data_IF_982835307988
#
_entry.id   IF_982835307988
#
_cell.length_a   1.000
_cell.length_b   1.000
_cell.length_c   1.000
_cell.angle_alpha   90.00
_cell.angle_beta   90.00
_cell.angle_gamma   90.00
#
_symmetry.space_group_name_H-M   'P 1'
#
loop_
_entity.id
_entity.type
_entity.pdbx_description
1 polymer ?
#
# COMPACT_ATOMS: atom_id res chain seq x y z
N UNK A 1 -11.36 20.09 10.07
CA UNK A 1 -9.89 19.18 9.92
C UNK A 1 -9.16 19.85 8.18
N UNK A 2 -8.07 19.53 8.68
CA UNK A 2 -7.29 19.98 7.06
C UNK A 2 -7.23 18.62 6.66
N UNK A 3 -7.95 18.90 4.77
CA UNK A 3 -8.12 17.41 3.99
C UNK A 3 -6.26 17.58 3.47
N UNK A 4 -6.15 15.77 3.43
CA UNK A 4 -4.70 15.52 2.98
C UNK A 4 -4.89 15.50 1.19
N UNK A 5 -4.38 16.04 0.75
CA UNK A 5 -4.42 15.53 -0.57
C UNK A 5 -3.68 14.57 -1.01
N UNK A 6 -3.77 13.47 -1.66
CA UNK A 6 -3.16 12.10 -1.84
C UNK A 6 -3.28 11.78 -3.25
N UNK A 7 -2.50 11.07 -3.82
CA UNK A 7 -1.88 10.01 -4.92
C UNK A 7 -1.74 8.74 -4.09
N UNK A 8 -2.57 7.62 -4.65
CA UNK A 8 -2.75 6.63 -4.22
C UNK A 8 -2.24 5.42 -5.18
N UNK A 9 -0.96 4.81 -4.95
CA UNK A 9 -0.32 3.62 -6.01
C UNK A 9 -0.72 2.44 -5.58
N UNK A 10 -1.29 1.58 -6.26
CA UNK A 10 -1.82 0.34 -5.96
C UNK A 10 -2.03 -0.45 -6.80
N UNK A 11 -2.23 -2.06 -6.34
CA UNK A 11 -2.57 -3.08 -7.23
C UNK A 11 -3.52 -3.84 -6.96
N UNK A 12 -4.66 -3.04 -6.88
CA UNK A 12 -5.98 -3.90 -6.57
C UNK A 12 -6.18 -5.09 -6.04
N UNK A 13 -5.76 -5.64 -4.99
CA UNK A 13 -6.55 -6.82 -4.34
C UNK A 13 -7.50 -6.73 -3.56
N UNK A 14 -7.27 -7.48 -2.48
CA UNK A 14 -8.75 -7.64 -1.50
C UNK A 14 -8.65 -6.02 -0.40
N UNK A 15 -7.25 -6.10 -0.08
CA UNK A 15 -7.15 -5.21 1.22
C UNK A 15 -6.89 -4.01 0.25
N UNK A 16 -6.06 -3.47 -0.80
CA UNK A 16 -6.14 -2.71 -1.88
C UNK A 16 -7.75 -2.02 -1.85
N UNK A 17 -8.59 -2.68 -2.21
CA UNK A 17 -9.96 -2.35 -2.22
C UNK A 17 -10.32 -1.60 -1.01
N UNK A 18 -10.19 -2.67 0.17
CA UNK A 18 -10.05 -2.13 1.67
C UNK A 18 -9.89 -0.73 1.58
N UNK A 19 -8.90 -0.29 1.29
CA UNK A 19 -7.83 0.63 1.57
C UNK A 19 -8.48 2.21 0.38
N UNK A 20 -9.13 1.49 -0.79
CA UNK A 20 -9.58 2.44 -1.75
C UNK A 20 -10.91 3.36 -1.60
N UNK A 21 -11.45 2.27 -0.72
CA UNK A 21 -12.72 2.30 -0.12
C UNK A 21 -12.83 3.47 1.24
N UNK A 22 -11.98 3.06 2.16
CA UNK A 22 -11.44 3.82 2.93
C UNK A 22 -11.30 5.35 3.14
N UNK A 23 -10.34 5.13 1.55
CA UNK A 23 -10.05 6.85 1.48
C UNK A 23 -11.32 7.57 0.42
N UNK A 24 -12.02 6.73 0.03
CA UNK A 24 -13.21 7.02 -0.60
C UNK A 24 -14.36 8.33 0.13
N UNK A 25 -14.42 7.57 1.81
CA UNK A 25 -15.13 7.34 2.26
C UNK A 25 -14.64 8.47 3.48
N UNK A 26 -13.48 8.77 3.48
CA UNK A 26 -12.68 9.57 4.25
C UNK A 26 -13.18 11.11 4.06
N UNK A 27 -13.65 12.08 5.16
CA UNK A 27 -13.45 13.45 4.49
C UNK A 27 -12.26 14.38 4.82
N UNK A 28 -11.14 13.45 5.28
CA UNK A 28 -9.84 13.93 6.02
C UNK A 28 -9.01 13.72 4.52
N UNK A 29 -9.29 13.26 3.58
CA UNK A 29 -8.44 12.77 2.40
C UNK A 29 -9.14 13.96 0.99
N UNK A 30 -8.11 14.06 0.38
CA UNK A 30 -8.35 14.29 -1.20
C UNK A 30 -7.75 13.70 -2.24
N UNK A 31 -8.58 12.05 -2.74
CA UNK A 31 -7.91 11.55 -3.58
C UNK A 31 -7.75 12.55 -4.97
N UNK A 32 -6.53 12.78 -5.40
CA UNK A 32 -6.05 13.24 -6.56
C UNK A 32 -6.09 12.28 -7.91
N UNK A 33 -5.47 11.40 -7.72
CA UNK A 33 -4.87 10.19 -8.08
C UNK A 33 -5.06 8.94 -7.48
N UNK A 34 -5.62 8.02 -8.60
CA UNK A 34 -4.96 6.42 -8.38
C UNK A 34 -4.12 5.74 -9.73
N UNK A 35 -3.26 5.41 -8.95
CA UNK A 35 -1.88 5.06 -9.72
C UNK A 35 -2.08 3.13 -9.58
N UNK A 36 -2.16 2.40 -11.17
CA UNK A 36 -1.73 0.68 -10.75
C UNK A 36 -0.51 0.80 -11.04
N UNK A 37 -0.42 -0.67 -10.04
CA UNK A 37 1.07 -1.07 -10.66
C UNK A 37 0.62 -2.48 -10.44
N UNK A 38 1.36 -3.48 -11.14
CA UNK A 38 1.68 -5.08 -10.82
C UNK A 38 2.02 -5.70 -9.63
N UNK A 39 0.87 -6.38 -9.02
CA UNK A 39 1.76 -7.01 -7.58
C UNK A 39 0.45 -8.39 -7.29
N UNK A 40 -0.53 -7.96 -6.53
CA UNK A 40 -1.30 -9.22 -6.46
C UNK A 40 -2.18 -9.85 -7.79
N UNK A 41 -2.39 -8.99 -8.65
CA UNK A 41 -2.65 -9.47 -9.85
C UNK A 41 -1.48 -8.55 -11.04
N UNK A 42 -1.83 -9.44 -12.30
CA UNK A 42 -1.28 -8.75 -13.59
C UNK A 42 -2.16 -7.37 -14.11
N UNK A 43 -1.48 -6.83 -14.28
CA UNK A 43 -1.25 -5.14 -14.42
C UNK A 43 -2.57 -4.89 -14.96
N UNK A 44 -3.39 -5.63 -16.26
CA UNK A 44 -4.08 -5.43 -16.63
C UNK A 44 -5.33 -5.72 -15.55
N UNK A 45 -5.49 -6.88 -14.56
CA UNK A 45 -6.53 -6.74 -14.02
C UNK A 45 -6.25 -5.69 -12.66
N UNK A 46 -4.96 -5.30 -12.30
CA UNK A 46 -5.28 -4.72 -11.14
C UNK A 46 -5.60 -3.22 -11.62
N UNK A 47 -5.47 -2.82 -12.82
CA UNK A 47 -6.21 -1.60 -13.81
C UNK A 47 -7.55 -1.70 -13.77
N UNK A 48 -8.39 -2.68 -13.93
CA UNK A 48 -9.53 -3.15 -14.33
C UNK A 48 -10.01 -3.31 -12.84
N UNK A 49 -9.60 -3.68 -11.87
CA UNK A 49 -10.34 -3.58 -10.53
C UNK A 49 -9.76 -2.08 -10.40
N UNK A 50 -8.93 -1.16 -10.49
CA UNK A 50 -9.40 0.47 -9.85
C UNK A 50 -10.28 0.59 -10.62
N UNK A 51 -10.46 0.81 -11.87
CA UNK A 51 -11.49 1.00 -12.52
C UNK A 51 -13.15 0.85 -12.49
N UNK A 52 -13.38 -0.38 -11.90
CA UNK A 52 -13.99 -1.04 -11.66
C UNK A 52 -14.68 -0.52 -9.96
N UNK A 53 -13.76 -0.66 -9.16
CA UNK A 53 -14.10 -0.11 -8.00
C UNK A 53 -14.78 1.42 -8.21
N UNK A 54 -13.42 2.19 -9.00
CA UNK A 54 -14.08 3.51 -8.89
C UNK A 54 -15.94 3.99 -9.87
N UNK A 55 -16.04 2.48 -10.91
CA UNK A 55 -17.23 3.26 -11.12
C UNK A 55 -18.28 2.35 -10.29
N UNK A 56 -18.25 1.67 -9.79
CA UNK A 56 -19.20 0.97 -8.73
C UNK A 56 -19.53 2.09 -7.16
N UNK A 57 -18.29 2.43 -7.16
CA UNK A 57 -18.95 3.00 -5.59
C UNK A 57 -18.62 4.84 -6.01
N UNK A 58 -18.44 5.44 -7.11
CA UNK A 58 -18.52 6.88 -7.64
C UNK A 58 -17.35 7.14 -7.11
N UNK A 59 -15.84 7.02 -7.29
CA UNK A 59 -14.85 7.26 -7.12
C UNK A 59 -14.74 8.71 -8.09
N UNK A 60 -13.88 9.96 -7.91
CA UNK A 60 -13.38 10.72 -8.42
C UNK A 60 -12.71 10.77 -9.46
N UNK A 61 -11.59 10.42 -8.44
CA UNK A 61 -9.81 10.54 -8.87
C UNK A 61 -9.48 9.80 -10.37
N UNK A 62 -8.93 10.53 -11.38
CA UNK A 62 -8.51 9.73 -12.34
C UNK A 62 -7.61 8.14 -12.26
N UNK A 63 -7.88 7.73 -13.10
CA UNK A 63 -6.77 6.19 -12.83
C UNK A 63 -5.46 6.52 -13.77
N UNK A 64 -4.68 6.01 -13.85
CA UNK A 64 -3.20 5.94 -14.28
C UNK A 64 -2.68 4.49 -14.72
N UNK A 65 -2.60 3.72 -15.73
CA UNK A 65 -2.50 2.44 -15.60
C UNK A 65 -0.56 2.78 -15.50
N UNK A 66 -0.23 2.04 -14.48
CA UNK A 66 1.29 1.75 -14.38
C UNK A 66 2.05 1.16 -15.04
N UNK A 67 3.37 0.34 -14.91
CA UNK A 67 4.63 -0.89 -15.19
C UNK A 67 3.58 -2.07 -14.92
N UNK A 68 4.12 -2.88 -15.90
CA UNK A 68 3.67 -4.53 -15.77
C UNK A 68 4.71 -5.63 -15.17
N UNK A 69 5.80 -4.77 -14.67
CA UNK A 69 7.12 -5.75 -14.30
C UNK A 69 7.88 -4.70 -13.51
N UNK A 70 8.90 -5.69 -12.69
CA UNK A 70 9.67 -4.99 -12.52
C UNK A 70 11.11 -4.05 -13.02
N UNK A 71 11.90 -3.23 -12.92
CA UNK A 71 12.60 -2.69 -13.01
C UNK A 71 13.92 -3.18 -14.11
N UNK A 72 14.03 -4.20 -13.37
CA UNK A 72 15.23 -5.05 -13.86
C UNK A 72 15.14 -6.29 -14.32
N UNK A 73 14.42 -7.17 -13.55
CA UNK A 73 14.07 -8.31 -13.27
C UNK A 73 12.64 -9.21 -14.20
N UNK A 74 12.63 -10.57 -13.80
CA UNK A 74 11.47 -10.77 -14.60
C UNK A 74 10.29 -10.97 -13.31
N UNK A 75 9.16 -10.37 -13.71
CA UNK A 75 7.99 -10.70 -12.65
C UNK A 75 7.65 -11.56 -12.07
N UNK A 76 7.18 -11.98 -11.31
CA UNK A 76 7.31 -12.78 -10.37
C UNK A 76 5.29 -13.28 -10.87
N UNK A 77 4.65 -14.56 -10.57
CA UNK A 77 3.65 -14.44 -10.86
C UNK A 77 2.58 -13.98 -9.69
N UNK A 78 1.73 -13.90 -10.15
CA UNK A 78 0.53 -12.80 -9.21
C UNK A 78 0.33 -14.41 -8.46
N UNK A 79 -0.18 -13.84 -6.84
CA UNK A 79 -0.79 -14.67 -5.90
C UNK A 79 -1.77 -15.06 -6.12
N UNK A 80 -2.56 -15.59 -7.02
CA UNK A 80 -4.16 -15.79 -6.81
C UNK A 80 -4.67 -16.66 -5.67
N UNK A 81 -3.49 -17.23 -5.23
CA UNK A 81 -4.09 -18.40 -4.06
C UNK A 81 -4.47 -17.07 -3.19
N UNK A 82 -4.45 -15.95 -3.00
CA UNK A 82 -4.43 -14.74 -1.64
C UNK A 82 -5.64 -14.15 -2.08
N UNK A 83 -5.68 -13.36 -3.23
CA UNK A 83 -6.59 -12.38 -4.38
C UNK A 83 -7.77 -13.43 -4.96
N UNK A 84 -7.40 -14.72 -5.34
CA UNK A 84 -8.20 -14.87 -6.67
C UNK A 84 -7.61 -14.66 -7.88
N UNK A 85 -8.04 -15.35 -9.06
CA UNK A 85 -8.03 -15.21 -10.27
C UNK A 85 -8.10 -13.16 -10.72
N UNK A 86 -9.14 -13.46 -10.33
CA UNK A 86 -9.87 -11.79 -10.49
C UNK A 86 -9.12 -10.70 -9.83
N UNK A 87 -8.18 -10.72 -8.68
CA UNK A 87 -7.61 -9.83 -7.87
C UNK A 87 -8.52 -9.66 -6.56
N UNK A 88 -9.85 -9.74 -6.38
CA UNK A 88 -11.02 -9.39 -5.70
C UNK A 88 -11.61 -10.43 -5.28
N UNK A 89 -10.95 -11.59 -4.59
CA UNK A 89 -11.27 -12.73 -4.01
C UNK A 89 -12.34 -14.13 -5.00
N UNK A 90 -12.15 -13.69 -6.02
CA UNK A 90 -13.08 -14.21 -7.21
C UNK A 90 -15.12 -13.83 -7.16
N UNK A 91 -15.10 -12.94 -6.60
CA UNK A 91 -16.32 -12.45 -6.65
C UNK A 91 -17.04 -12.21 -7.93
N UNK A 92 -17.70 -12.12 -8.56
CA UNK A 92 -18.85 -11.96 -9.05
C UNK A 92 -18.54 -10.27 -9.60
N UNK A 93 -17.68 -10.02 -10.62
CA UNK A 93 -17.58 -8.42 -10.96
C UNK A 93 -18.98 -8.60 -12.05
N UNK A 94 -20.00 -8.08 -11.68
CA UNK A 94 -21.69 -7.11 -12.32
C UNK A 94 -21.21 -6.20 -12.76
N UNK A 95 -22.50 -5.77 -14.39
CA UNK A 95 -23.06 -5.26 -14.72
C UNK A 95 -22.29 -3.45 -14.56
N UNK A 96 -20.67 -3.64 -14.72
CA UNK A 96 -19.93 -2.37 -15.02
C UNK A 96 -18.93 -2.92 -16.10
N UNK A 97 -18.96 -1.64 -17.53
CA UNK A 97 -17.99 -1.95 -17.97
C UNK A 97 -17.32 -0.71 -17.47
N UNK A 98 -15.66 -1.26 -17.16
CA UNK A 98 -15.07 -0.13 -16.36
C UNK A 98 -14.66 1.02 -17.72
N UNK A 99 -14.36 2.52 -16.92
CA UNK A 99 -14.49 3.27 -17.49
C UNK A 99 -12.69 2.63 -18.39
N UNK A 100 -11.90 3.60 -19.19
CA UNK A 100 -10.47 3.42 -19.77
C UNK A 100 -9.78 4.21 -18.74
N UNK A 101 -8.21 3.58 -18.52
CA UNK A 101 -7.83 4.48 -17.66
C UNK A 101 -6.84 5.73 -18.45
N UNK A 102 -6.71 6.96 -17.68
CA UNK A 102 -6.32 8.26 -18.51
C UNK A 102 -5.12 7.82 -19.67
N UNK A 103 -5.18 8.56 -20.87
CA UNK A 103 -3.78 7.65 -21.93
C UNK A 103 -2.57 8.38 -21.11
N UNK A 104 -1.90 8.58 -19.81
CA UNK A 104 -0.89 8.81 -19.15
C UNK A 104 -0.05 7.34 -18.60
N UNK A 105 0.92 7.40 -18.55
CA UNK A 105 1.43 6.74 -17.33
C UNK A 105 1.72 6.83 -16.14
N UNK A 106 1.21 6.07 -14.86
CA UNK A 106 1.32 6.27 -13.46
C UNK A 106 2.15 7.14 -13.34
N UNK A 107 3.85 6.62 -13.46
CA UNK A 107 5.24 7.83 -13.26
C UNK A 107 4.95 8.96 -13.44
N UNK A 108 4.23 9.33 -15.10
CA UNK A 108 4.13 10.49 -15.38
C UNK A 108 3.45 11.68 -15.05
N UNK A 109 1.98 10.71 -14.47
CA UNK A 109 1.07 11.47 -13.41
C UNK A 109 1.58 12.05 -12.18
N UNK A 110 2.07 11.02 -11.87
CA UNK A 110 2.96 11.39 -10.24
C UNK A 110 3.93 12.46 -10.27
N UNK A 111 4.82 12.93 -11.30
CA UNK A 111 5.78 13.92 -11.42
C UNK A 111 4.94 14.94 -12.01
N UNK A 112 3.79 14.76 -12.88
CA UNK A 112 2.94 16.54 -13.04
C UNK A 112 2.59 16.82 -11.99
N UNK A 113 1.77 16.13 -11.56
CA UNK A 113 0.58 15.95 -10.00
C UNK A 113 1.51 16.75 -8.99
N UNK A 114 2.90 16.24 -8.48
CA UNK A 114 3.63 16.94 -7.71
C UNK A 114 4.54 18.12 -8.25
N UNK A 115 4.12 18.78 -9.50
CA UNK A 115 4.80 19.86 -9.94
C UNK A 115 3.80 20.89 -9.83
N UNK A 116 2.97 20.62 -9.97
CA UNK A 116 1.24 21.30 -10.16
C UNK A 116 1.06 21.38 -8.23
N UNK A 117 1.42 20.84 -7.28
CA UNK A 117 1.23 20.95 -6.20
C UNK A 117 2.70 20.78 -5.04
N UNK A 118 3.56 21.55 -5.36
CA UNK A 118 4.56 21.29 -4.66
C UNK A 118 4.41 21.09 -3.11
N UNK A 119 4.60 19.99 -2.34
CA UNK A 119 4.74 19.99 -1.20
C UNK A 119 3.58 20.20 -0.37
N UNK A 120 2.69 19.81 -1.11
CA UNK A 120 0.95 19.24 -0.87
C UNK A 120 0.93 18.06 -0.77
N UNK A 121 1.44 17.17 -1.63
CA UNK A 121 0.56 15.71 -2.14
C UNK A 121 1.52 14.51 -1.24
N UNK A 122 0.63 13.56 -0.32
CA UNK A 122 1.06 12.79 -0.05
C UNK A 122 0.99 11.51 -1.14
N UNK A 123 2.08 11.04 -0.95
CA UNK A 123 1.96 9.83 -2.08
C UNK A 123 1.59 8.33 -1.25
N UNK A 124 0.95 7.84 -1.28
CA UNK A 124 0.74 6.67 -0.39
C UNK A 124 0.59 5.39 -1.56
N UNK A 125 1.73 4.42 -1.54
CA UNK A 125 1.99 3.45 -2.03
C UNK A 125 1.82 2.03 -1.41
N UNK A 126 0.48 1.41 -2.01
CA UNK A 126 0.45 -0.03 -0.93
C UNK A 126 0.66 -1.26 -2.02
N UNK A 127 1.47 -1.11 -3.24
CA UNK A 127 1.95 -2.16 -4.06
C UNK A 127 3.46 -1.95 -3.98
N UNK A 128 3.76 -2.44 -5.20
CA UNK A 128 5.47 -2.79 -5.54
C UNK A 128 5.91 -1.24 -5.59
N UNK A 129 6.81 -0.72 -5.58
CA UNK A 129 7.60 0.27 -5.44
C UNK A 129 7.88 1.14 -7.11
N UNK A 130 7.15 0.24 -7.98
CA UNK A 130 8.23 0.16 -9.53
C UNK A 130 7.85 1.79 -10.22
N UNK A 131 6.54 2.24 -9.71
CA UNK A 131 6.52 3.38 -10.44
C UNK A 131 6.70 5.05 -9.85
N UNK A 132 7.08 4.39 -8.60
CA UNK A 132 7.82 5.97 -7.69
C UNK A 132 9.35 5.55 -8.60
N UNK A 133 9.53 4.04 -8.45
CA UNK A 133 10.92 4.44 -8.53
C UNK A 133 11.26 5.07 -10.44
N UNK A 134 10.42 4.76 -10.87
CA UNK A 134 9.82 5.24 -12.66
C UNK A 134 10.08 6.39 -12.59
N UNK A 135 9.56 7.43 -11.92
CA UNK A 135 8.99 8.48 -10.94
C UNK A 135 10.48 9.46 -10.94
N UNK A 136 11.00 9.01 -10.19
CA UNK A 136 12.93 9.21 -9.32
C UNK A 136 13.38 9.17 -10.35
N UNK A 137 13.57 8.15 -11.57
CA UNK A 137 14.29 7.83 -12.72
C UNK A 137 13.94 9.11 -13.88
N UNK A 138 12.70 9.55 -14.20
CA UNK A 138 12.41 10.28 -14.94
C UNK A 138 12.81 12.17 -14.27
N UNK A 139 12.83 12.13 -13.24
CA UNK A 139 12.75 13.21 -12.59
C UNK A 139 13.04 13.15 -11.36
N UNK A 140 14.14 13.32 -10.96
CA UNK A 140 15.24 13.04 -9.47
C UNK A 140 14.05 14.21 -8.57
N UNK A 141 14.16 16.03 -9.23
CA UNK A 141 13.59 16.61 -8.04
C UNK A 141 12.24 16.25 -7.54
N UNK A 142 11.62 14.90 -8.25
CA UNK A 142 9.85 14.81 -7.48
C UNK A 142 10.30 14.51 -6.07
N UNK A 143 11.02 14.00 -5.75
CA UNK A 143 11.15 13.74 -4.48
C UNK A 143 11.30 14.91 -3.36
N UNK A 144 11.45 15.79 -3.74
CA UNK A 144 11.39 17.08 -2.90
C UNK A 144 10.06 17.77 -3.15
N UNK A 145 9.31 17.69 -4.17
CA UNK A 145 7.88 18.04 -4.39
C UNK A 145 6.72 17.28 -3.71
N UNK A 146 6.98 16.36 -3.71
CA UNK A 146 6.08 15.51 -2.97
C UNK A 146 6.02 15.97 -0.97
N UNK A 147 5.62 15.97 -0.32
CA UNK A 147 5.10 16.21 1.07
C UNK A 147 5.72 15.17 1.75
N UNK A 148 5.48 13.95 1.58
CA UNK A 148 5.79 12.56 1.82
C UNK A 148 5.37 12.05 0.76
N UNK A 149 5.70 10.29 1.44
CA UNK A 149 5.54 9.10 1.10
C UNK A 149 5.33 8.29 1.89
N UNK A 150 4.17 7.66 2.11
CA UNK A 150 3.70 6.44 3.34
C UNK A 150 3.61 5.04 2.35
N UNK A 151 4.55 4.55 2.65
CA UNK A 151 4.51 3.05 2.09
C UNK A 151 4.03 1.61 2.55
N UNK A 152 2.88 0.97 2.45
CA UNK A 152 2.32 -0.57 2.63
C UNK A 152 3.61 -1.38 2.53
N UNK A 153 4.52 -1.72 3.39
CA UNK A 153 5.55 -2.65 2.84
C UNK A 153 6.66 -2.84 3.86
N UNK A 154 7.52 -3.86 3.31
CA UNK A 154 8.76 -4.04 3.97
C UNK A 154 8.19 -5.06 5.61
N UNK A 155 9.32 -5.69 5.94
CA UNK A 155 9.08 -6.66 7.37
C UNK A 155 10.86 -6.37 7.74
N UNK A 156 10.63 -5.46 9.29
CA UNK A 156 12.12 -5.23 9.97
C UNK A 156 12.51 -6.02 10.99
N UNK A 157 11.41 -6.84 11.47
CA UNK A 157 11.48 -7.71 12.67
C UNK A 157 11.58 -7.44 13.73
N UNK A 158 11.01 -6.45 13.92
CA UNK A 158 11.17 -5.37 14.87
C UNK A 158 9.98 -6.03 15.82
N UNK A 159 8.75 -6.80 15.38
CA UNK A 159 8.04 -7.41 16.29
C UNK A 159 7.82 -8.66 16.27
N UNK A 160 9.02 -9.27 16.02
CA UNK A 160 9.84 -10.89 15.37
C UNK A 160 8.92 -11.29 14.26
N UNK A 161 8.05 -10.82 13.21
CA UNK A 161 7.16 -10.79 12.31
C UNK A 161 8.55 -10.96 11.30
N UNK A 162 8.23 -12.20 10.45
CA UNK A 162 8.77 -12.72 9.54
C UNK A 162 8.01 -11.87 7.75
N UNK A 163 9.08 -11.90 7.12
CA UNK A 163 8.35 -11.47 5.44
C UNK A 163 6.97 -12.40 5.46
N UNK A 164 6.26 -12.31 4.42
CA UNK A 164 5.19 -12.87 4.13
C UNK A 164 5.14 -13.77 2.90
N UNK A 165 6.67 -13.56 2.14
CA UNK A 165 6.83 -14.51 0.77
C UNK A 165 7.59 -15.42 0.97
N UNK A 166 8.58 -14.67 1.75
CA UNK A 166 10.40 -15.44 2.16
C UNK A 166 10.15 -15.02 3.61
N UNK A 167 11.10 -15.74 4.66
CA UNK A 167 10.95 -15.57 5.95
C UNK A 167 11.72 -14.19 6.29
N UNK A 168 12.63 -13.57 5.03
CA UNK A 168 12.69 -11.97 5.12
C UNK A 168 12.23 -11.04 4.40
N UNK A 169 11.50 -11.22 3.65
CA UNK A 169 10.76 -10.53 2.48
C UNK A 169 8.95 -10.52 2.57
N UNK A 170 9.00 -8.90 2.69
CA UNK A 170 7.42 -8.72 2.10
C UNK A 170 7.20 -8.77 1.01
N UNK A 171 5.80 -8.68 0.43
CA UNK A 171 5.57 -9.04 -0.74
C UNK A 171 5.85 -7.80 -2.09
N UNK A 172 5.67 -6.81 -1.22
CA UNK A 172 5.26 -5.35 -2.09
C UNK A 172 7.04 -5.11 -2.82
N UNK A 173 8.12 -4.71 -1.76
CA UNK A 173 9.31 -4.95 -1.42
C UNK A 173 9.76 -6.21 -2.34
N UNK A 174 9.60 -7.06 -2.27
CA UNK A 174 9.73 -8.61 -3.14
C UNK A 174 9.74 -8.56 -4.63
N UNK A 175 8.60 -7.93 -4.94
CA UNK A 175 8.22 -7.96 -6.31
C UNK A 175 8.86 -6.84 -7.18
N UNK A 176 9.48 -6.08 -6.38
CA UNK A 176 10.94 -5.02 -7.00
C UNK A 176 11.54 -4.41 -5.95
N UNK A 177 12.87 -5.17 -5.29
CA UNK A 177 13.70 -4.86 -4.53
C UNK A 177 14.61 -3.11 -4.99
N UNK A 178 15.46 -3.21 -5.81
CA UNK A 178 15.86 -2.76 -6.47
C UNK A 178 14.77 -0.60 -6.90
N UNK A 179 13.84 -1.47 -6.83
CA UNK A 179 12.79 0.00 -6.89
C UNK A 179 12.78 0.39 -5.51
N UNK A 180 12.42 -0.65 -4.45
CA UNK A 180 12.35 -0.29 -3.26
C UNK A 180 13.47 0.46 -2.63
N UNK A 181 14.96 -0.11 -3.06
CA UNK A 181 16.19 0.33 -2.47
C UNK A 181 16.19 2.05 -2.65
N UNK A 182 15.44 1.94 -4.25
CA UNK A 182 16.17 3.42 -4.92
C UNK A 182 14.92 4.87 -4.18
N UNK A 183 13.74 3.83 -3.99
CA UNK A 183 12.68 4.89 -3.01
C UNK A 183 13.01 5.29 -1.66
N UNK A 184 13.80 3.71 -0.92
CA UNK A 184 14.25 4.24 0.46
C UNK A 184 15.22 5.13 0.87
N UNK A 185 16.35 5.35 -0.53
CA UNK A 185 17.61 6.16 -0.19
C UNK A 185 17.35 7.14 -1.44
N UNK A 186 16.23 7.80 -1.48
CA UNK A 186 16.05 9.17 -2.31
C UNK A 186 15.93 10.40 -1.69
N UNK A 187 15.87 11.47 -1.94
CA UNK A 187 15.56 12.15 -1.10
C UNK A 187 13.98 13.00 -0.43
N UNK A 188 13.41 12.17 -0.20
CA UNK A 188 11.78 12.49 0.43
C UNK A 188 11.64 11.96 1.85
N UNK A 189 10.80 12.31 2.25
CA UNK A 189 10.15 11.60 3.21
C UNK A 189 9.37 10.48 3.26
N UNK A 190 9.79 9.53 3.98
CA UNK A 190 9.26 8.56 3.39
C UNK A 190 9.28 7.75 5.32
N UNK A 191 7.72 7.19 4.87
CA UNK A 191 7.50 6.41 6.38
C UNK A 191 6.93 5.04 5.60
N UNK A 192 7.49 3.62 6.44
CA UNK A 192 7.04 2.70 5.74
C UNK A 192 6.02 2.33 7.34
N UNK A 193 4.56 1.78 6.91
CA UNK A 193 3.77 0.63 7.22
C UNK A 193 4.02 -0.64 7.20
N UNK A 194 4.79 -1.12 7.86
CA UNK A 194 5.15 -2.56 7.60
C UNK A 194 4.24 -3.73 7.96
N UNK A 195 4.44 -5.31 8.08
CA UNK A 195 4.09 -6.35 8.33
C UNK A 195 4.19 -6.29 9.88
N UNK A 196 5.49 -5.95 10.93
CA UNK A 196 5.39 -5.42 12.26
C UNK A 196 4.20 -5.13 12.93
N UNK A 197 3.60 -3.98 12.61
CA UNK A 197 2.32 -3.83 12.57
C UNK A 197 1.27 -3.90 11.98
N UNK A 198 1.28 -4.30 10.65
CA UNK A 198 -0.37 -4.46 10.03
C UNK A 198 -0.75 -5.32 10.67
N UNK A 199 0.16 -6.63 11.00
CA UNK A 199 -0.28 -8.03 11.07
C UNK A 199 -0.89 -8.14 12.47
N UNK A 200 -0.53 -7.04 13.09
CA UNK A 200 -1.40 -6.72 14.71
C UNK A 200 -2.92 -6.20 14.78
N UNK A 201 -3.47 -5.82 13.55
CA UNK A 201 -4.73 -5.23 13.08
C UNK A 201 -5.73 -6.41 12.19
N UNK A 202 -6.16 -6.53 12.65
CA UNK A 202 -7.19 -7.96 11.86
C UNK A 202 -8.49 -7.53 12.69
N UNK A 203 -9.28 -7.80 11.21
CA UNK A 203 -10.32 -7.25 10.95
C UNK A 203 -11.30 -9.04 10.90
N UNK A 204 -11.92 -9.15 12.42
CA UNK A 204 -12.46 -10.92 12.42
C UNK A 204 -13.49 -10.64 11.40
N UNK A 205 -14.37 -11.75 11.59
CA UNK A 205 -15.50 -11.98 10.61
C UNK A 205 -16.77 -11.17 11.68
N UNK A 206 -16.46 -11.36 12.89
CA UNK A 206 -17.69 -10.08 13.48
C UNK A 206 -17.23 -8.99 12.96
N UNK A 207 -16.70 -8.60 12.85
CA UNK A 207 -15.71 -7.21 12.63
C UNK A 207 -16.82 -6.65 10.94
N UNK A 208 -16.15 -7.25 9.96
CA UNK A 208 -16.81 -7.21 8.79
C UNK A 208 -18.32 -7.63 8.57
N UNK A 209 -19.08 -8.93 9.32
CA UNK A 209 -20.51 -8.27 9.16
C UNK A 209 -21.10 -7.01 10.11
N UNK A 210 -20.27 -6.69 10.90
CA UNK A 210 -20.84 -5.13 11.80
C UNK A 210 -20.88 -4.09 10.46
N UNK A 211 -19.51 -4.09 9.62
CA UNK A 211 -19.17 -3.48 8.51
C UNK A 211 -20.33 -3.05 7.66
N UNK A 212 -20.66 -4.75 6.99
CA UNK A 212 -21.54 -4.79 6.43
C UNK A 212 -22.87 -4.50 6.46
N UNK A 213 -23.02 -4.61 7.78
CA UNK A 213 -24.21 -3.86 8.28
C UNK A 213 -24.81 -2.61 8.70
N UNK A 214 -23.68 -1.67 8.32
CA UNK A 214 -23.58 -0.17 8.52
C UNK A 214 -23.00 0.25 7.27
N UNK A 215 -21.92 0.15 6.58
CA UNK A 215 -21.30 0.88 5.43
C UNK A 215 -22.40 0.06 4.35
N UNK A 216 -23.51 -0.13 4.16
CA UNK A 216 -24.00 -0.12 2.73
C UNK A 216 -23.60 -1.12 1.80
N UNK A 217 -23.95 -0.72 0.83
CA UNK A 217 -23.16 -1.77 -0.63
C UNK A 217 -21.74 -1.73 -0.66
N UNK A 218 -20.72 -0.56 -0.38
CA UNK A 218 -19.80 -0.87 0.14
C UNK A 218 -19.51 -2.02 1.32
N UNK A 219 -19.38 -1.90 2.59
CA UNK A 219 -19.88 -2.77 3.55
C UNK A 219 -20.19 -4.12 3.16
N UNK A 220 -20.96 -4.58 2.18
CA UNK A 220 -21.66 -5.70 1.58
C UNK A 220 -20.22 -6.42 0.93
N UNK A 221 -20.19 -5.73 -0.16
CA UNK A 221 -18.67 -5.95 -0.86
C UNK A 221 -17.61 -6.51 -0.38
N UNK A 222 -17.05 -5.58 0.64
CA UNK A 222 -16.02 -5.54 1.31
C UNK A 222 -16.07 -6.62 2.39
N UNK A 223 -17.31 -6.96 2.41
CA UNK A 223 -17.47 -8.89 3.38
C UNK A 223 -17.26 -9.69 2.55
N UNK A 224 -17.87 -9.42 1.52
CA UNK A 224 -17.88 -10.74 0.19
C UNK A 224 -16.57 -10.97 -0.39
N UNK A 225 -15.39 -10.11 -0.19
CA UNK A 225 -14.17 -9.61 -0.79
C UNK A 225 -13.55 -10.43 0.33
N UNK A 226 -13.50 -10.73 1.47
CA UNK A 226 -12.99 -10.51 2.85
C UNK A 226 -13.09 -12.46 2.98
N UNK A 227 -14.15 -12.55 2.20
CA UNK A 227 -14.25 -14.39 2.79
C UNK A 227 -12.73 -14.85 2.76
N UNK A 228 -13.01 -15.21 1.14
CA UNK A 228 -11.40 -15.89 0.76
C UNK A 228 -9.87 -15.63 1.45
N UNK A 229 -9.69 -14.01 1.77
CA UNK A 229 -8.62 -13.63 2.49
C UNK A 229 -9.01 -14.06 3.71
N UNK A 230 -9.96 -14.23 4.57
CA UNK A 230 -9.67 -14.52 5.87
C UNK A 230 -9.60 -16.06 6.24
N UNK A 231 -9.61 -17.26 5.19
CA UNK A 231 -9.81 -18.40 5.00
C UNK A 231 -8.24 -18.34 4.49
N UNK A 232 -7.95 -17.89 3.63
CA UNK A 232 -5.86 -17.62 3.56
C UNK A 232 -4.96 -17.28 4.61
N UNK A 233 -5.65 -16.78 5.79
CA UNK A 233 -4.82 -15.96 6.72
C UNK A 233 -5.04 -17.47 7.64
N UNK A 234 -6.55 -18.08 8.05
CA UNK A 234 -6.87 -19.22 8.67
C UNK A 234 -5.90 -20.20 8.25
N UNK A 235 -6.00 -20.39 7.53
CA UNK A 235 -5.36 -22.01 6.80
C UNK A 235 -3.49 -21.72 7.03
N UNK A 236 -2.97 -20.55 6.82
CA UNK A 236 -1.45 -20.60 6.66
C UNK A 236 -1.28 -20.06 8.45
N UNK A 237 -1.53 -19.12 8.73
CA UNK A 237 -1.05 -18.77 9.95
C UNK A 237 -2.11 -18.58 11.23
N UNK A 238 -3.18 -19.21 11.25
CA UNK A 238 -4.40 -19.51 12.33
C UNK A 238 -5.21 -18.21 13.07
N UNK A 239 -5.08 -17.29 11.64
CA UNK A 239 -5.79 -16.24 12.16
C UNK A 239 -7.41 -16.25 11.79
N UNK A 240 -7.98 -15.72 13.22
CA UNK A 240 -9.45 -15.60 12.61
C UNK A 240 -9.67 -14.34 12.13
N UNK A 241 -10.03 -14.10 11.04
CA UNK A 241 -10.46 -12.87 10.03
C UNK A 241 -9.07 -12.72 9.10
N UNK A 242 -8.59 -11.61 8.60
CA UNK A 242 -8.09 -10.56 7.62
C UNK A 242 -7.00 -9.58 8.23
N UNK A 243 -5.68 -9.50 7.86
CA UNK A 243 -4.96 -8.44 8.64
C UNK A 243 -5.30 -7.32 7.34
N UNK A 244 -5.36 -5.98 7.92
CA UNK A 244 -5.16 -4.68 7.49
C UNK A 244 -3.84 -4.05 7.19
N UNK A 245 -3.61 -4.63 5.73
CA UNK A 245 -2.54 -4.14 5.31
C UNK A 245 -2.08 -2.50 4.75
N UNK A 246 -2.88 -2.47 3.83
CA UNK A 246 -3.34 -1.11 3.09
C UNK A 246 -4.12 0.07 4.01
N UNK A 247 -5.14 -0.53 4.55
CA UNK A 247 -6.43 0.67 4.92
C UNK A 247 -5.23 1.52 6.10
N UNK A 248 -4.01 0.09 6.77
CA UNK A 248 -3.30 0.67 7.82
C UNK A 248 -2.32 2.08 7.15
N UNK A 249 -1.86 1.73 5.83
CA UNK A 249 -1.27 3.55 5.41
C UNK A 249 -2.12 4.39 5.09
N UNK A 250 -3.34 4.19 4.92
CA UNK A 250 -4.28 5.01 4.82
C UNK A 250 -4.55 5.68 6.12
N UNK A 251 -4.61 4.45 7.02
CA UNK A 251 -4.92 5.27 8.28
C UNK A 251 -3.85 5.94 9.13
N UNK A 252 -2.37 5.47 9.09
CA UNK A 252 -1.87 6.63 9.24
C UNK A 252 -1.16 7.82 8.68
N UNK A 253 -1.79 8.00 7.22
CA UNK A 253 -2.28 9.60 6.83
C UNK A 253 -3.13 10.48 7.53
N UNK A 254 -4.26 9.31 7.66
CA UNK A 254 -5.79 10.28 8.53
C UNK A 254 -5.16 10.09 9.67
N UNK A 255 -4.47 9.74 10.77
CA UNK A 255 -4.37 9.44 12.12
C UNK A 255 -3.07 9.45 12.38
N UNK A 256 -2.25 9.83 12.34
CA UNK A 256 -0.58 8.90 12.70
C UNK A 256 -0.37 8.99 14.09
N UNK A 257 -1.20 9.51 14.86
CA UNK A 257 -0.75 9.09 16.62
C UNK A 257 -1.65 7.89 17.06
N UNK A 258 -2.12 6.88 16.12
CA UNK A 258 -2.26 5.46 16.40
C UNK A 258 -1.37 4.29 16.36
N UNK A 259 0.08 5.24 15.80
CA UNK A 259 0.85 4.85 15.18
C UNK A 259 2.40 4.69 16.39
N UNK A 260 3.39 4.22 16.54
CA UNK A 260 4.93 4.66 17.08
C UNK A 260 5.61 4.60 16.18
N UNK A 261 6.44 5.48 15.91
CA UNK A 261 7.21 5.46 14.69
C UNK A 261 9.08 5.26 14.96
N UNK A 262 9.77 5.26 14.29
CA UNK A 262 11.28 4.96 14.45
C UNK A 262 11.97 5.81 13.49
N UNK A 263 12.87 6.77 13.69
CA UNK A 263 13.48 7.18 12.27
C UNK A 263 14.71 6.28 12.42
N UNK A 264 15.33 5.91 11.27
CA UNK A 264 16.47 5.76 10.79
C UNK A 264 16.39 5.69 9.18
N UNK A 265 17.75 5.16 8.97
CA UNK A 265 18.29 5.00 7.35
C UNK A 265 17.59 3.57 6.50
N UNK A 266 17.13 3.01 5.95
CA UNK A 266 16.40 2.07 5.97
C UNK A 266 17.41 1.35 4.14
N UNK A 267 17.88 0.25 3.81
CA UNK A 267 18.37 -0.41 2.62
C UNK A 267 17.44 -1.69 2.56
N UNK A 268 17.52 -2.09 0.83
CA UNK A 268 16.86 -3.24 0.56
C UNK A 268 17.87 -4.18 -0.04
N UNK A 269 17.90 -5.04 0.50
CA UNK A 269 18.69 -6.12 -0.19
C UNK A 269 18.06 -6.67 -1.81
N UNK A 270 19.04 -6.48 -2.82
CA UNK A 270 18.56 -6.66 -4.24
C UNK A 270 18.80 -7.61 -4.22
N UNK A 271 19.77 -8.69 -3.98
CA UNK A 271 20.43 -10.15 -4.54
C UNK A 271 20.13 -11.13 -3.09
N UNK A 272 20.67 -12.21 -3.77
CA UNK A 272 21.05 -13.66 -2.57
C UNK A 272 19.99 -14.14 -1.91
N UNK A 273 20.00 -14.71 -0.81
CA UNK A 273 19.37 -15.50 -0.15
C UNK A 273 18.22 -14.67 0.65
N UNK A 274 18.65 -13.45 1.18
CA UNK A 274 18.01 -12.39 1.55
C UNK A 274 17.09 -11.33 0.64
N UNK A 275 17.15 -11.66 -0.48
CA UNK A 275 16.41 -10.72 -1.14
C UNK A 275 15.14 -9.94 -1.04
N UNK A 276 14.93 -9.02 -0.81
CA UNK A 276 13.37 -8.07 -0.58
C UNK A 276 13.56 -7.87 0.94
N UNK A 277 14.90 -7.98 1.42
CA UNK A 277 14.64 -7.97 2.96
C UNK A 277 14.98 -6.41 3.48
N UNK A 278 13.95 -5.66 3.89
CA UNK A 278 14.36 -4.36 4.17
C UNK A 278 15.03 -4.29 5.98
N UNK A 279 16.35 -3.75 5.87
CA UNK A 279 17.37 -3.33 7.35
C UNK A 279 16.65 -1.79 7.58
N UNK A 280 16.83 -1.63 8.79
CA UNK A 280 16.95 0.13 8.86
C UNK A 280 17.95 -0.53 10.03
N UNK A 281 19.19 1.08 10.07
CA UNK A 281 19.85 1.17 11.01
C UNK A 281 19.01 2.67 11.41
N UNK A 282 18.77 2.68 12.94
CA UNK A 282 18.22 3.43 13.64
C UNK A 282 18.87 4.51 14.07
N UNK A 283 18.08 6.06 13.76
CA UNK A 283 18.85 7.01 13.89
C UNK A 283 19.39 7.09 15.07
N UNK A 284 20.43 7.84 15.04
CA UNK A 284 21.97 7.89 16.48
C UNK A 284 22.34 6.50 16.60
N UNK A 285 22.41 5.57 16.09
CA UNK A 285 23.06 3.55 15.95
C UNK A 285 24.23 4.00 15.71
N UNK A 286 25.83 4.06 16.28
CA UNK A 286 26.73 3.69 16.10
C UNK A 286 26.96 2.41 15.21
N UNK A 287 27.98 2.20 14.19
CA UNK A 287 28.03 1.14 13.14
C UNK A 287 29.38 1.29 12.46
N UNK A 288 30.29 0.80 12.38
CA UNK A 288 31.73 0.39 11.29
C UNK A 288 30.77 0.61 9.94
N UNK A 289 31.55 1.48 8.90
CA UNK A 289 31.35 1.86 7.69
C UNK A 289 30.35 0.73 6.81
N UNK A 290 29.55 1.33 6.16
CA UNK A 290 28.24 0.52 6.14
C UNK A 290 27.48 1.07 4.91
N UNK A 291 26.43 -0.25 4.54
CA UNK A 291 25.89 0.48 3.26
C UNK A 291 24.28 1.50 3.50
N UNK A 292 24.48 2.03 4.91
CA UNK A 292 23.63 3.24 5.69
C UNK A 292 24.28 4.30 5.83
N UNK A 293 25.49 4.22 5.42
CA UNK A 293 26.19 5.54 5.69
C UNK A 293 25.70 6.97 4.25
N UNK A 294 25.48 7.92 4.91
CA UNK A 294 25.36 9.45 3.65
C UNK A 294 23.67 8.80 3.33
N UNK A 295 22.99 8.09 3.98
CA UNK A 295 20.89 7.50 3.28
C UNK A 295 20.64 8.34 3.97
N UNK A 296 19.67 9.05 3.55
CA UNK A 296 18.46 9.67 4.49
C UNK A 296 16.98 9.00 5.50
N UNK A 297 17.45 10.17 6.46
CA UNK A 297 16.53 9.55 7.08
C UNK A 297 15.02 9.47 7.16
N UNK A 298 14.98 8.12 7.23
CA UNK A 298 13.34 7.58 6.87
C UNK A 298 13.09 7.06 8.36
N UNK A 299 11.52 6.61 7.90
CA UNK A 299 11.26 6.57 9.33
C UNK A 299 10.20 5.36 8.82
N UNK A 300 10.04 3.97 9.68
CA UNK A 300 9.10 3.13 10.28
C UNK A 300 8.68 2.67 11.24
N UNK A 301 7.14 2.52 10.88
CA UNK A 301 6.57 2.23 12.17
C UNK A 301 6.80 0.99 12.99
N UNK A 302 6.59 1.18 14.16
CA UNK A 302 6.94 -0.02 15.15
C UNK A 302 6.03 -0.61 16.23
N UNK A 303 4.53 0.27 16.48
CA UNK A 303 3.68 -0.20 17.18
C UNK A 303 2.50 0.46 16.59
N UNK A 304 1.11 0.49 16.85
CA UNK A 304 0.09 0.26 16.34
C UNK A 304 -1.16 0.35 17.60
N UNK A 305 -1.87 1.12 17.77
CA UNK A 305 -3.35 1.31 18.36
C UNK A 305 -4.05 0.52 17.73
N UNK A 306 -4.26 -0.60 17.60
CA UNK A 306 -5.05 -1.53 16.47
C UNK A 306 -6.70 -1.49 16.68
N UNK A 307 -7.17 -1.44 17.83
CA UNK A 307 -8.25 -1.17 18.17
C UNK A 307 -9.21 0.47 17.78
N UNK A 308 -7.91 1.55 17.89
CA UNK A 308 -8.44 2.76 17.36
C UNK A 308 -8.07 2.80 16.11
N UNK A 309 -7.54 2.27 15.08
CA UNK A 309 -7.23 2.11 13.87
C UNK A 309 -8.60 1.22 13.25
N UNK A 310 -9.72 0.47 14.10
CA UNK A 310 -10.29 -0.82 13.55
C UNK A 310 -11.57 0.50 13.94
N UNK A 311 -11.63 1.11 14.95
CA UNK A 311 -12.70 2.33 15.18
C UNK A 311 -12.50 2.93 14.13
N UNK A 312 -11.67 3.86 13.89
CA UNK A 312 -11.40 4.58 12.88
C UNK A 312 -11.99 4.10 11.68
N UNK A 313 -11.18 3.03 10.96
CA UNK A 313 -12.28 2.27 9.65
C UNK A 313 -13.77 2.26 9.43
N UNK A 314 -14.52 1.86 10.67
CA UNK A 314 -15.70 1.53 10.80
C UNK A 314 -16.36 2.73 11.04
N UNK A 315 -15.88 3.63 11.78
CA UNK A 315 -16.86 4.94 12.22
C UNK A 315 -16.29 5.84 10.42
N UNK A 316 -15.81 5.94 9.78
CA UNK A 316 -15.50 6.58 8.59
C UNK A 316 -16.19 5.78 7.39
N UNK A 317 -16.18 4.54 7.59
CA UNK A 317 -16.84 3.59 6.43
C UNK A 317 -18.51 3.36 6.57
N UNK A 318 -19.09 3.78 7.85
CA UNK A 318 -20.14 3.74 8.14
C UNK A 318 -20.75 5.33 8.45
N UNK A 319 -20.06 6.28 7.90
CA UNK A 319 -20.66 7.86 7.91
C UNK A 319 -21.50 8.25 6.70
#
# INVERSE_FOLDING_TARGET
MTTSKIIFDTDPGIDDAMALLFIEASPALDLVAVTTVYGNADIDITTRNALYLKDRFGLTAPVFKGTDKPLTRPRNPSPTFVHGENGLGDVALTGLVPARPEAKPAHQAIIDLARENPGEITLVAVGPLTNLALALRADPEVAALLKAVVIMGGAFGVAGKPGNVTPVAEANIWNDPEAADLVFTAPWHVTAVSLDVTTQVVMTPAYMEALEASAGPAGAFLNAISKPYAAFYGGRDGIVGCCVHDAAAVAFVIDPSLFEVRPGSIRVVTDGIALGQTCQKVEGELFGPSAWDDQPIQAITVGVKAEGLLKLYAETMGA
#
